data_IF_904092598123
#
_entry.id   IF_904092598123
#
_cell.length_a   1.000
_cell.length_b   1.000
_cell.length_c   1.000
_cell.angle_alpha   90.00
_cell.angle_beta   90.00
_cell.angle_gamma   90.00
#
_symmetry.space_group_name_H-M   'P 1'
#
loop_
_entity.id
_entity.type
_entity.pdbx_description
1 polymer ?
#
# COMPACT_ATOMS: atom_id res chain seq x y z
N UNK A 1 2.04 -16.50 3.57
CA UNK A 1 2.32 -15.33 3.85
C UNK A 1 0.31 -15.47 4.49
N UNK A 2 -0.33 -14.84 5.24
CA UNK A 2 -1.33 -14.92 5.81
C UNK A 2 -2.03 -13.62 4.74
N UNK A 3 -3.31 -14.44 4.59
CA UNK A 3 -4.73 -13.64 3.33
C UNK A 3 -4.61 -12.27 4.13
N UNK A 4 -5.03 -12.35 5.02
CA UNK A 4 -5.23 -11.10 6.05
C UNK A 4 -4.27 -9.68 5.77
N UNK A 5 -3.09 -10.13 5.28
CA UNK A 5 -2.06 -9.20 5.21
C UNK A 5 -1.99 -8.78 4.01
N UNK A 6 -2.12 -9.81 3.02
CA UNK A 6 -2.26 -9.89 1.39
C UNK A 6 -3.33 -8.63 1.08
N UNK A 7 -4.49 -8.97 1.76
CA UNK A 7 -5.43 -7.32 1.47
C UNK A 7 -5.12 -6.35 1.68
N UNK A 8 -4.38 -6.00 2.96
CA UNK A 8 -3.95 -4.55 2.85
C UNK A 8 -2.49 -4.08 3.00
N UNK A 9 -1.98 -5.25 1.48
CA UNK A 9 -0.87 -4.87 0.63
C UNK A 9 -1.71 -3.70 -0.61
N UNK A 10 -2.36 -2.52 -0.21
CA UNK A 10 -2.94 -1.66 -1.18
C UNK A 10 -1.82 -0.82 -1.68
N UNK A 11 -2.34 -0.19 -3.28
CA UNK A 11 -1.93 1.20 -2.97
C UNK A 11 -1.87 2.33 -2.45
N UNK A 12 -0.25 2.98 -2.03
CA UNK A 12 -0.73 3.99 -0.99
C UNK A 12 -0.48 3.59 0.82
N UNK A 13 -0.36 2.07 0.42
CA UNK A 13 -0.02 1.47 2.17
C UNK A 13 1.39 2.36 2.01
N UNK A 14 1.39 1.98 3.79
CA UNK A 14 3.44 2.53 3.77
C UNK A 14 3.83 0.66 4.78
N UNK A 15 4.63 0.30 4.09
CA UNK A 15 4.85 -1.25 4.53
C UNK A 15 6.43 -1.39 4.99
N UNK A 16 6.81 -2.08 5.77
CA UNK A 16 7.92 -2.80 5.65
C UNK A 16 8.77 -4.20 5.33
N UNK A 17 9.31 -4.64 3.99
CA UNK A 17 9.11 -5.77 3.72
C UNK A 17 10.55 -6.30 4.50
N UNK A 18 10.40 -7.23 5.23
CA UNK A 18 11.43 -7.85 5.62
C UNK A 18 12.34 -9.27 4.42
N UNK A 19 13.38 -8.95 4.24
CA UNK A 19 13.94 -10.29 3.14
C UNK A 19 14.78 -10.59 3.40
N UNK A 20 14.99 -12.39 3.35
CA UNK A 20 16.30 -12.73 3.39
C UNK A 20 17.47 -12.71 2.63
N UNK A 21 18.39 -11.47 2.76
CA UNK A 21 19.92 -11.26 1.74
C UNK A 21 20.53 -12.70 2.19
N UNK A 22 21.32 -13.34 1.52
CA UNK A 22 22.47 -13.92 1.95
C UNK A 22 23.60 -13.11 1.56
N UNK A 23 24.69 -13.25 2.40
CA UNK A 23 26.05 -12.38 1.99
C UNK A 23 27.44 -13.35 3.24
N UNK A 24 28.08 -14.10 2.39
CA UNK A 24 29.39 -14.90 3.13
C UNK A 24 28.26 -16.51 3.79
N UNK A 25 27.96 -16.84 3.24
CA UNK A 25 26.73 -17.73 3.98
C UNK A 25 25.99 -17.81 5.03
N UNK A 26 26.11 -16.44 5.77
CA UNK A 26 24.99 -16.30 6.71
C UNK A 26 23.38 -15.38 6.20
N UNK A 27 22.63 -15.91 6.71
CA UNK A 27 21.30 -15.19 6.09
C UNK A 27 21.13 -14.10 7.27
N UNK A 28 20.93 -13.02 6.43
CA UNK A 28 20.64 -11.48 7.28
C UNK A 28 19.16 -11.27 6.93
N UNK A 29 18.25 -10.81 7.91
CA UNK A 29 16.97 -9.82 7.13
C UNK A 29 17.70 -8.41 6.96
N UNK A 30 17.08 -8.05 5.56
CA UNK A 30 17.12 -6.25 4.85
C UNK A 30 15.97 -5.96 5.12
N UNK A 31 15.54 -4.69 5.15
CA UNK A 31 14.57 -4.01 5.40
C UNK A 31 13.74 -3.22 4.58
N UNK A 32 13.08 -3.46 3.47
CA UNK A 32 12.76 -2.29 2.65
C UNK A 32 11.38 -1.50 3.16
N UNK A 33 11.64 -0.44 3.82
CA UNK A 33 10.21 0.46 4.09
C UNK A 33 10.03 1.65 3.23
N UNK A 34 8.46 1.43 2.86
CA UNK A 34 8.27 2.20 1.59
C UNK A 34 6.78 2.35 0.97
N UNK A 35 6.46 3.21 0.60
CA UNK A 35 5.14 3.17 -0.02
C UNK A 35 4.56 2.16 -1.24
N UNK A 36 3.70 1.51 -1.32
CA UNK A 36 3.37 0.35 -1.88
C UNK A 36 2.71 1.64 -3.39
N UNK A 37 3.57 1.61 -5.06
CA UNK A 37 3.11 2.29 -5.89
C UNK A 37 1.52 1.59 -6.20
N UNK A 38 1.66 0.22 -6.56
CA UNK A 38 0.66 -0.59 -7.08
C UNK A 38 0.98 -2.02 -6.70
N UNK A 39 -0.33 -3.34 -7.03
CA UNK A 39 -0.19 -4.19 -7.29
C UNK A 39 -0.36 -4.36 -8.59
N UNK A 40 0.49 -5.65 -9.56
CA UNK A 40 -0.34 -6.74 -10.49
C UNK A 40 0.04 -7.91 -10.41
N UNK A 41 -1.20 -8.09 -11.48
CA UNK A 41 -1.46 -9.64 -11.40
C UNK A 41 -2.37 -10.52 -10.15
N UNK A 42 -3.14 -9.38 -9.67
CA UNK A 42 -4.20 -9.76 -8.40
C UNK A 42 -3.66 -11.03 -7.64
N UNK A 43 -4.65 -11.70 -7.70
CA UNK A 43 -4.20 -12.99 -6.57
C UNK A 43 -3.88 -14.25 -7.50
N UNK A 44 -3.15 -13.81 -8.50
CA UNK A 44 -2.19 -14.94 -9.03
C UNK A 44 -1.08 -15.30 -8.71
N UNK A 45 0.06 -16.55 -8.78
CA UNK A 45 0.68 -16.68 -8.11
C UNK A 45 2.23 -16.06 -8.58
N UNK A 46 1.78 -15.24 -9.78
CA UNK A 46 2.58 -14.01 -10.59
C UNK A 46 2.58 -12.83 -9.90
N UNK A 47 1.37 -12.77 -9.08
CA UNK A 47 1.41 -11.23 -8.29
C UNK A 47 2.50 -10.66 -7.66
N UNK A 48 2.47 -9.58 -7.78
CA UNK A 48 3.63 -8.27 -7.26
C UNK A 48 3.51 -7.46 -7.11
N UNK A 49 3.94 -7.04 -6.13
CA UNK A 49 3.87 -5.23 -5.68
C UNK A 49 4.79 -4.60 -5.85
N UNK A 50 5.09 -3.25 -5.85
CA UNK A 50 5.69 -2.09 -6.07
C UNK A 50 5.87 -1.64 -4.86
N UNK A 51 6.95 -1.24 -3.95
CA UNK A 51 7.26 -0.17 -2.86
C UNK A 51 8.75 0.61 -3.41
N UNK A 52 8.08 2.05 -3.13
CA UNK A 52 8.94 3.18 -3.27
C UNK A 52 9.14 3.73 -2.16
N UNK A 53 10.83 4.23 -1.95
CA UNK A 53 11.05 4.98 -0.90
C UNK A 53 12.06 6.14 -1.43
N UNK A 54 12.28 6.83 -0.86
CA UNK A 54 13.85 7.80 -0.82
C UNK A 54 14.38 7.40 0.22
N UNK A 55 15.52 7.65 -0.36
CA UNK A 55 16.52 7.24 0.70
C UNK A 55 17.59 8.46 0.26
N UNK A 56 18.31 9.00 1.30
CA UNK A 56 19.82 9.87 0.75
C UNK A 56 19.68 10.71 -0.51
N UNK A 57 18.28 11.32 -0.70
CA UNK A 57 17.74 11.97 -1.85
C UNK A 57 17.75 11.25 -3.35
N UNK A 58 17.54 9.55 -3.56
CA UNK A 58 17.63 9.20 -4.13
C UNK A 58 16.40 8.19 -4.28
N UNK A 59 15.38 8.37 -5.54
CA UNK A 59 14.19 7.22 -5.79
C UNK A 59 14.76 6.05 -5.76
N UNK A 60 13.85 5.37 -4.85
CA UNK A 60 14.40 3.69 -5.05
C UNK A 60 13.02 2.77 -4.89
N UNK A 61 12.94 1.94 -6.05
CA UNK A 61 11.91 1.54 -6.22
C UNK A 61 12.24 0.13 -6.09
N UNK A 62 11.75 -0.63 -5.41
CA UNK A 62 11.65 -3.09 -5.28
C UNK A 62 10.18 -3.30 -5.61
N UNK A 63 10.20 -4.25 -6.53
CA UNK A 63 9.20 -4.94 -7.09
C UNK A 63 9.36 -6.22 -5.94
N UNK A 64 8.47 -6.59 -5.37
CA UNK A 64 8.30 -7.73 -4.68
C UNK A 64 6.99 -8.84 -5.27
N UNK A 65 7.51 -10.23 -5.92
CA UNK A 65 6.40 -11.11 -5.84
C UNK A 65 5.72 -11.21 -4.29
N UNK A 66 4.65 -11.52 -4.85
CA UNK A 66 3.46 -11.68 -3.50
C UNK A 66 3.84 -12.85 -2.56
N UNK A 67 4.48 -14.05 -3.19
CA UNK A 67 4.48 -15.00 -2.53
C UNK A 67 6.20 -15.95 -2.40
N UNK A 68 6.65 -14.71 -2.76
CA UNK A 68 8.38 -15.52 -2.80
C UNK A 68 8.92 -16.03 -1.21
N UNK A 69 9.67 -16.67 -1.32
CA UNK A 69 10.03 -17.42 -0.14
C UNK A 69 10.81 -16.59 0.34
N UNK A 70 11.79 -15.33 -0.12
CA UNK A 70 12.90 -14.55 0.37
C UNK A 70 12.20 -13.83 1.36
N UNK A 71 10.38 -13.15 0.89
CA UNK A 71 10.33 -12.28 2.15
C UNK A 71 9.60 -13.43 3.40
N UNK A 72 10.20 -12.77 4.25
CA UNK A 72 10.40 -13.15 5.57
C UNK A 72 9.01 -12.83 6.57
N UNK A 73 8.36 -11.40 6.76
CA UNK A 73 7.33 -11.09 6.75
C UNK A 73 7.42 -9.70 6.37
N UNK A 74 5.95 -9.15 6.57
CA UNK A 74 5.47 -7.30 5.86
C UNK A 74 4.99 -7.51 6.69
N UNK A 75 5.10 -6.01 7.50
CA UNK A 75 4.37 -5.27 8.26
C UNK A 75 3.90 -3.78 7.99
N UNK A 76 2.48 -3.81 8.13
CA UNK A 76 1.91 -2.72 7.64
C UNK A 76 1.71 -1.06 8.66
N UNK A 77 2.56 -0.10 8.60
CA UNK A 77 2.17 0.70 9.12
C UNK A 77 1.70 1.15 9.24
N UNK A 78 0.82 1.94 7.73
CA UNK A 78 -0.56 2.83 7.07
C UNK A 78 -0.92 2.50 6.25
N UNK A 79 -2.01 2.68 5.75
CA UNK A 79 -2.97 2.19 4.94
C UNK A 79 -4.09 3.15 4.45
N UNK A 80 -3.50 4.48 4.13
CA UNK A 80 -4.49 5.24 3.33
C UNK A 80 -5.39 5.09 2.41
N UNK A 81 -6.61 5.57 2.40
CA UNK A 81 -7.57 5.25 1.23
C UNK A 81 -7.03 6.29 0.22
N UNK A 82 -7.02 5.86 -1.22
CA UNK A 82 -5.96 6.59 -2.41
C UNK A 82 -6.97 6.01 -3.37
N UNK A 83 -7.26 7.14 -4.35
CA UNK A 83 -8.21 6.70 -5.64
C UNK A 83 -7.79 6.27 -6.27
N UNK A 84 -6.48 6.25 -6.91
CA UNK A 84 -5.81 5.86 -8.06
C UNK A 84 -4.86 4.09 -7.60
N UNK A 85 -5.34 3.15 -8.04
CA UNK A 85 -4.81 2.01 -7.80
C UNK A 85 -3.48 2.26 -8.39
N UNK A 86 -2.77 3.01 -9.41
CA UNK A 86 -1.25 2.51 -9.33
C UNK A 86 -0.74 4.64 -8.90
N UNK A 87 0.04 4.72 -8.28
CA UNK A 87 0.73 5.89 -7.51
C UNK A 87 1.83 6.47 -8.27
N UNK A 88 1.77 5.90 -9.83
CA UNK A 88 3.05 6.33 -10.56
C UNK A 88 3.38 7.70 -10.71
N UNK A 89 2.29 8.98 -10.40
CA UNK A 89 2.59 9.94 -9.94
C UNK A 89 3.40 10.61 -9.20
N UNK A 90 3.86 9.71 -8.26
CA UNK A 90 4.94 9.74 -6.50
C UNK A 90 6.56 9.77 -7.23
N UNK A 91 6.37 9.64 -8.81
CA UNK A 91 7.87 9.46 -9.33
C UNK A 91 8.35 10.35 -10.00
N UNK A 92 7.74 11.46 -10.44
CA UNK A 92 7.93 12.66 -11.00
C UNK A 92 8.17 13.78 -9.84
N UNK A 93 7.33 13.63 -8.92
CA UNK A 93 6.99 14.83 -8.13
C UNK A 93 7.63 15.01 -7.25
N UNK A 94 8.28 16.18 -6.72
CA UNK A 94 9.20 16.65 -5.62
C UNK A 94 8.20 16.24 -4.23
N UNK A 95 9.33 16.10 -3.19
CA UNK A 95 8.96 15.17 -1.72
C UNK A 95 7.67 16.27 -1.64
N UNK A 96 7.48 17.17 -1.68
CA UNK A 96 6.52 18.08 -1.19
C UNK A 96 5.63 18.65 -1.73
N UNK A 97 5.14 17.76 -3.39
CA UNK A 97 4.50 17.45 -4.34
C UNK A 97 3.47 16.29 -3.98
N UNK A 98 4.69 15.50 -3.99
CA UNK A 98 4.22 13.92 -3.65
C UNK A 98 3.02 13.92 -2.34
N UNK A 99 3.38 14.46 -1.37
CA UNK A 99 3.15 14.14 0.20
C UNK A 99 1.17 15.30 -0.07
N UNK A 100 1.86 16.62 -0.75
CA UNK A 100 0.61 17.32 -0.76
C UNK A 100 -0.67 16.41 -1.80
N UNK A 101 -0.54 15.85 -2.93
CA UNK A 101 -1.35 15.10 -3.87
C UNK A 101 -1.94 13.80 -3.22
N UNK A 102 -0.95 13.21 -2.37
CA UNK A 102 -1.29 12.15 -1.55
C UNK A 102 -2.39 12.45 -0.44
N UNK A 103 -2.02 13.69 0.16
CA UNK A 103 -2.96 14.36 1.42
C UNK A 103 -4.07 14.01 0.73
N UNK A 104 -4.42 14.87 -0.49
CA UNK A 104 -5.42 15.45 -1.28
C UNK A 104 -6.52 13.91 -1.54
N UNK A 105 -5.68 12.73 -2.00
CA UNK A 105 -6.46 11.97 -2.44
C UNK A 105 -6.94 11.06 -0.68
N UNK A 106 -6.73 11.37 -0.09
CA UNK A 106 -6.95 11.29 1.27
C UNK A 106 -8.32 11.33 1.97
N UNK A 107 -8.06 12.85 1.81
CA UNK A 107 -8.69 13.89 2.58
C UNK A 107 -10.28 13.74 2.29
N UNK A 108 -9.75 13.34 0.27
CA UNK A 108 -12.18 13.76 -0.28
C UNK A 108 -12.07 12.17 -0.63
N UNK A 109 -11.67 10.93 0.18
CA UNK A 109 -11.72 9.56 0.03
C UNK A 109 -12.47 9.35 1.64
N UNK A 110 -11.84 9.91 2.58
CA UNK A 110 -12.57 10.19 3.75
C UNK A 110 -13.89 10.32 4.06
N UNK A 111 -13.76 11.85 3.18
CA UNK A 111 -15.65 12.57 3.24
C UNK A 111 -16.13 11.98 2.35
N UNK A 112 -16.02 11.21 0.98
CA UNK A 112 -16.75 10.51 0.58
C UNK A 112 -17.32 8.92 0.90
N UNK A 113 -16.03 8.62 2.11
CA UNK A 113 -16.88 7.33 2.98
C UNK A 113 -17.69 7.82 4.03
N UNK A 114 -17.46 9.05 4.55
CA UNK A 114 -18.46 9.21 5.55
C UNK A 114 -19.72 9.42 5.22
N UNK A 115 -20.19 9.99 3.56
CA UNK A 115 -20.98 10.50 3.31
C UNK A 115 -21.84 9.28 2.98
N UNK A 116 -20.90 7.91 2.47
CA UNK A 116 -21.49 6.41 2.52
C UNK A 116 -22.48 5.85 3.17
N UNK A 117 -21.29 6.08 4.45
CA UNK A 117 -21.76 5.24 5.90
C UNK A 117 -22.76 6.14 6.35
N UNK A 118 -23.23 7.34 5.84
CA UNK A 118 -24.60 8.30 6.29
C UNK A 118 -25.40 7.87 5.72
N UNK A 119 -25.71 7.49 4.38
CA UNK A 119 -26.56 7.32 3.35
C UNK A 119 -26.60 6.05 3.47
N UNK A 120 -26.07 4.62 3.53
CA UNK A 120 -26.21 3.50 4.09
C UNK A 120 -26.86 3.23 5.72
N UNK A 121 -26.66 4.08 6.30
CA UNK A 121 -27.33 4.06 7.58
C UNK A 121 -28.45 4.81 7.63
N UNK A 122 -29.12 5.47 6.53
CA UNK A 122 -30.45 6.39 6.72
C UNK A 122 -31.42 5.24 5.81
N UNK A 123 -30.90 4.61 4.91
CA UNK A 123 -31.54 3.10 3.99
C UNK A 123 -32.18 2.10 4.79
N UNK A 124 -31.29 2.11 5.91
CA UNK A 124 -31.95 1.16 6.81
C UNK A 124 -33.06 1.11 7.50
N UNK A 125 -32.86 2.62 7.90
CA UNK A 125 -33.92 3.26 9.08
C UNK A 125 -35.33 3.25 8.45
N UNK A 126 -35.33 3.59 7.38
CA UNK A 126 -36.45 3.25 6.21
C UNK A 126 -37.10 2.18 6.11
N UNK A 127 -36.22 0.82 6.03
CA UNK A 127 -36.81 -0.09 6.08
C UNK A 127 -37.51 -0.80 7.41
N UNK A 128 -37.29 -0.26 8.53
CA UNK A 128 -37.69 -0.74 9.69
C UNK A 128 -39.08 0.02 10.31
N UNK A 129 -39.00 1.41 9.69
CA UNK A 129 -40.15 1.97 10.05
C UNK A 129 -41.35 1.84 8.76
N UNK A 130 -41.43 1.07 7.57
CA UNK A 130 -42.25 0.60 6.69
C UNK A 130 -42.93 -0.03 6.71
#
# INVERSE_FOLDING_TARGET
MEQSILDKIVPGATIRVYEKTKEGGKKRASIFEGTVLGRKHGSEIGATFTVRRVSQGVGMEKIFPLHSPNIEKIEITRTPKVRRAKLYYLREESAKEARKKLKKEITKTETANEIKEIETAGDEEIKENA
#
